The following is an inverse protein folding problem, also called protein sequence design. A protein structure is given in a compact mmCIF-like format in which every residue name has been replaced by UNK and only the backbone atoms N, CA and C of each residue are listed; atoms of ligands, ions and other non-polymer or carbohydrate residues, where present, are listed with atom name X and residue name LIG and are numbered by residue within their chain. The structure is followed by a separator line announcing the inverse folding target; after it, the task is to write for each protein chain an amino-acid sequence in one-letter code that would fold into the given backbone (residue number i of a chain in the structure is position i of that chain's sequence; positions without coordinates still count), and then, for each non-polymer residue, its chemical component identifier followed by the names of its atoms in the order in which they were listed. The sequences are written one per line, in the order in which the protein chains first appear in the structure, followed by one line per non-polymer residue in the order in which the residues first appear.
data_IF_399559759280
#
_entry.id   IF_399559759280
#
_cell.length_a   1.000
_cell.length_b   1.000
_cell.length_c   1.000
_cell.angle_alpha   90.00
_cell.angle_beta   90.00
_cell.angle_gamma   90.00
#
_symmetry.space_group_name_H-M   'P 1'
#
loop_
_entity.id
_entity.type
_entity.pdbx_description
1 polymer ?
#
# COMPACT_ATOMS: atom_id res chain seq x y z
N UNK A 1 7.00 16.45 -18.26
CA UNK A 1 6.17 15.66 -18.97
C UNK A 1 4.79 15.50 -17.62
N UNK A 2 3.91 15.70 -18.15
CA UNK A 2 2.37 15.65 -17.52
C UNK A 2 2.04 14.43 -17.45
N UNK A 3 2.43 13.31 -16.27
CA UNK A 3 1.58 11.99 -16.23
C UNK A 3 0.28 12.71 -15.42
N UNK A 4 -0.69 12.58 -15.98
CA UNK A 4 -1.89 12.84 -15.78
C UNK A 4 -2.68 12.19 -16.34
N UNK A 5 -2.58 10.67 -16.19
CA UNK A 5 -4.24 9.75 -16.08
C UNK A 5 -3.77 8.50 -15.31
N UNK A 6 -4.39 8.76 -14.17
CA UNK A 6 -4.52 7.60 -13.24
C UNK A 6 -5.88 7.19 -13.78
N UNK A 7 -6.29 6.26 -14.93
CA UNK A 7 -7.00 5.60 -15.34
C UNK A 7 -7.91 4.81 -14.13
N UNK A 8 -9.09 5.59 -14.48
CA UNK A 8 -10.49 5.18 -13.57
C UNK A 8 -10.24 3.50 -13.10
N UNK A 9 -10.74 3.37 -12.02
CA UNK A 9 -10.88 1.47 -11.77
C UNK A 9 -11.93 1.10 -12.67
N UNK A 10 -11.46 -0.58 -12.81
CA UNK A 10 -13.14 -0.76 -13.74
C UNK A 10 -13.64 -1.30 -13.03
N UNK A 11 -13.71 -1.67 -11.69
CA UNK A 11 -14.79 -2.11 -10.44
C UNK A 11 -13.69 -1.63 -9.25
N UNK A 12 -14.50 -1.42 -8.17
CA UNK A 12 -14.07 -1.38 -6.50
C UNK A 12 -14.80 -1.78 -5.92
N UNK A 13 -14.76 -2.02 -4.82
CA UNK A 13 -15.60 -2.72 -3.51
C UNK A 13 -15.31 -3.81 -2.80
N UNK A 14 -16.31 -4.19 -1.71
CA UNK A 14 -16.14 -5.11 -0.07
C UNK A 14 -15.93 -5.94 -0.48
N UNK A 15 -14.75 -7.72 -1.01
CA UNK A 15 -14.66 -8.71 -0.81
C UNK A 15 -14.27 -8.87 0.31
N UNK A 16 -15.25 -9.11 1.71
CA UNK A 16 -14.49 -9.38 3.08
C UNK A 16 -13.79 -10.06 3.53
N UNK A 17 -12.35 -9.50 4.21
CA UNK A 17 -11.88 -8.41 4.69
C UNK A 17 -11.78 -7.20 3.91
N UNK A 18 -11.60 -7.82 2.82
CA UNK A 18 -10.88 -6.50 1.72
C UNK A 18 -11.90 -5.85 0.88
N UNK A 19 -11.00 -4.96 0.94
CA UNK A 19 -11.31 -3.77 0.06
C UNK A 19 -10.35 -3.73 -0.99
N UNK A 20 -11.41 -3.64 -2.48
CA UNK A 20 -10.77 -4.58 -3.65
C UNK A 20 -10.70 -3.08 -4.60
N UNK A 21 -9.50 -3.08 -5.44
CA UNK A 21 -9.50 -1.84 -6.38
C UNK A 21 -9.08 -2.49 -8.05
N UNK A 22 -9.79 -3.02 -8.59
CA UNK A 22 -9.91 -3.47 -10.13
C UNK A 22 -8.79 -2.24 -10.96
N UNK A 23 -7.42 -1.90 -11.45
CA UNK A 23 -7.26 -1.49 -12.83
C UNK A 23 -7.30 -2.26 -13.92
N UNK A 24 -7.06 -2.12 -15.03
CA UNK A 24 -6.51 -2.52 -16.30
C UNK A 24 -5.27 -3.57 -16.15
N UNK A 25 -4.45 -3.51 -15.62
CA UNK A 25 -2.86 -3.99 -15.66
C UNK A 25 -3.09 -4.94 -14.37
N UNK A 26 -3.98 -4.45 -13.21
CA UNK A 26 -3.46 -5.11 -11.77
C UNK A 26 -5.08 -5.06 -10.92
N UNK A 27 -4.74 -5.77 -10.16
CA UNK A 27 -6.49 -5.60 -8.73
C UNK A 27 -5.33 -5.63 -7.92
N UNK A 28 -5.34 -4.43 -7.47
CA UNK A 28 -5.31 -4.33 -5.69
C UNK A 28 -6.25 -4.76 -4.63
N UNK A 29 -5.66 -5.48 -3.71
CA UNK A 29 -6.76 -6.11 -2.76
C UNK A 29 -6.31 -5.26 -1.41
N UNK A 30 -6.71 -4.13 -0.88
CA UNK A 30 -6.14 -3.82 1.11
C UNK A 30 -6.93 -4.32 1.53
N UNK A 31 -6.48 -4.22 3.05
CA UNK A 31 -7.03 -4.50 4.66
C UNK A 31 -6.51 -3.53 5.45
N UNK A 32 -7.78 -2.65 5.31
CA UNK A 32 -8.01 -1.24 5.67
C UNK A 32 -8.49 -1.73 7.57
N UNK A 33 -8.64 -1.07 8.70
CA UNK A 33 -9.29 -1.84 9.78
C UNK A 33 -10.73 -1.99 9.82
N UNK A 34 -11.56 -2.15 10.54
CA UNK A 34 -12.66 -2.44 10.26
C UNK A 34 -13.66 -0.73 10.74
N UNK A 35 -14.38 -0.49 9.56
CA UNK A 35 -15.14 1.02 10.11
C UNK A 35 -14.11 1.74 9.81
N UNK A 36 -12.80 1.85 9.01
CA UNK A 36 -11.70 3.27 8.78
C UNK A 36 -12.19 3.56 7.38
N UNK A 37 -12.26 5.34 7.59
CA UNK A 37 -12.45 5.76 6.38
C UNK A 37 -11.23 5.32 5.25
N UNK A 38 -11.76 5.08 4.12
CA UNK A 38 -10.95 4.53 3.25
C UNK A 38 -9.85 5.57 2.49
N UNK A 39 -10.62 6.86 2.90
CA UNK A 39 -9.56 8.12 2.15
C UNK A 39 -8.53 8.54 3.01
N UNK A 40 -8.69 8.01 4.08
CA UNK A 40 -7.64 7.89 5.64
C UNK A 40 -7.03 7.22 5.92
N UNK A 41 -7.13 6.13 5.47
CA UNK A 41 -5.90 4.78 5.35
C UNK A 41 -4.62 5.42 5.55
N UNK A 42 -4.21 5.05 6.36
CA UNK A 42 -2.23 5.93 6.74
C UNK A 42 -1.90 4.50 6.72
N UNK A 43 -1.62 3.11 7.27
CA UNK A 43 -0.90 1.78 6.94
C UNK A 43 -2.52 0.42 7.17
N UNK A 44 -1.44 0.58 5.83
CA UNK A 44 -2.16 -1.15 5.14
C UNK A 44 -1.44 -2.49 4.77
N UNK A 45 -2.24 -3.50 4.85
CA UNK A 45 -1.63 -4.88 3.46
C UNK A 45 -2.05 -4.24 2.49
N UNK A 46 -0.75 -4.87 1.34
CA UNK A 46 -1.95 -4.89 -0.04
C UNK A 46 -1.58 -5.78 -0.40
N UNK A 47 -2.17 -6.92 -1.35
CA UNK A 47 -1.63 -7.63 -2.05
C UNK A 47 -2.31 -6.97 -3.62
N UNK A 48 -1.13 -7.30 -4.47
CA UNK A 48 -1.42 -6.90 -5.71
C UNK A 48 -1.35 -7.94 -6.96
N UNK A 49 -2.42 -8.22 -7.96
CA UNK A 49 -2.12 -9.59 -8.73
C UNK A 49 -2.09 -8.65 -9.60
N UNK A 50 -0.71 -9.20 -10.94
CA UNK A 50 -0.80 -8.15 -12.18
C UNK A 50 -1.60 -9.42 -13.22
N UNK A 51 -2.11 -8.51 -14.36
CA UNK A 51 -2.65 -9.11 -15.50
C UNK A 51 -1.93 -10.74 -15.65
N UNK A 52 -0.67 -11.00 -15.31
CA UNK A 52 0.08 -12.20 -15.88
C UNK A 52 -0.53 -13.61 -15.00
N UNK A 53 -0.99 -13.03 -13.60
CA UNK A 53 -1.36 -13.45 -12.70
C UNK A 53 -0.89 -14.01 -11.70
N UNK A 54 0.71 -13.35 -11.64
CA UNK A 54 1.52 -13.11 -10.51
C UNK A 54 1.27 -12.27 -9.11
N UNK A 55 1.07 -12.72 -8.02
CA UNK A 55 0.68 -12.09 -6.89
C UNK A 55 2.13 -11.40 -5.93
N UNK A 56 1.76 -10.32 -5.47
CA UNK A 56 2.73 -9.46 -4.42
C UNK A 56 2.32 -8.79 -3.35
N UNK A 57 3.27 -8.71 -2.60
CA UNK A 57 2.58 -8.15 -1.11
C UNK A 57 3.89 -6.89 -0.96
N UNK A 58 3.16 -6.17 0.06
CA UNK A 58 4.14 -4.60 0.72
C UNK A 58 2.87 -4.66 2.02
N UNK A 59 3.01 -3.93 3.14
CA UNK A 59 2.52 -3.24 3.44
C UNK A 59 2.93 -1.55 3.42
N UNK A 60 2.07 -0.82 3.03
CA UNK A 60 2.04 0.36 2.93
C UNK A 60 2.18 1.36 3.97
N UNK A 61 2.64 2.69 4.33
CA UNK A 61 2.25 3.90 5.63
C UNK A 61 2.41 4.95 4.84
N UNK A 62 1.97 5.85 5.25
CA UNK A 62 2.47 7.39 5.20
C UNK A 62 2.99 7.89 5.63
N UNK A 63 3.79 8.61 5.09
CA UNK A 63 5.46 9.22 6.39
C UNK A 63 4.90 10.22 7.28
N UNK A 64 3.62 10.76 7.66
CA UNK A 64 2.82 10.72 8.94
C UNK A 64 2.70 10.04 10.07
N UNK A 65 2.46 8.81 9.40
CA UNK A 65 2.07 7.59 10.01
C UNK A 65 3.54 7.14 10.52
N UNK A 66 3.88 7.01 9.69
CA UNK A 66 5.83 6.65 10.05
C UNK A 66 5.96 7.35 11.56
N UNK A 67 5.93 8.57 11.25
CA UNK A 67 6.42 9.82 12.38
C UNK A 67 5.88 9.47 13.43
N UNK A 68 4.58 9.51 13.44
CA UNK A 68 3.32 9.44 14.80
C UNK A 68 3.86 7.58 15.49
N UNK A 69 4.34 6.65 14.80
CA UNK A 69 4.18 5.16 15.77
C UNK A 69 6.00 5.89 16.18
N UNK A 70 6.79 6.72 15.17
CA UNK A 70 8.25 6.77 16.07
C UNK A 70 8.03 7.44 17.34
N UNK A 71 7.09 8.11 17.29
CA UNK A 71 6.92 8.71 18.63
C UNK A 71 6.11 8.49 19.53
N UNK A 72 5.04 7.43 19.14
CA UNK A 72 4.77 6.72 20.37
C UNK A 72 6.15 5.75 20.66
N UNK A 73 6.65 5.30 19.86
CA UNK A 73 7.47 4.16 20.24
C UNK A 73 8.79 4.81 21.46
N UNK A 74 8.49 6.09 21.20
CA UNK A 74 9.74 6.88 22.16
C UNK A 74 9.10 6.69 23.76
N UNK A 75 7.62 6.07 24.27
CA UNK A 75 7.64 5.82 25.25
C UNK A 75 7.61 4.64 25.76
N UNK A 76 7.86 3.50 24.92
CA UNK A 76 7.53 2.28 25.22
C UNK A 76 8.89 1.01 24.43
N UNK A 77 9.86 1.96 24.07
CA UNK A 77 11.56 1.50 24.08
C UNK A 77 11.46 0.52 22.72
N UNK A 78 10.31 0.33 21.91
CA UNK A 78 9.94 -0.10 21.14
C UNK A 78 11.34 0.56 20.10
N UNK A 79 11.55 -0.42 18.93
CA UNK A 79 12.26 0.25 17.89
C UNK A 79 13.29 1.14 18.44
N UNK A 80 13.80 0.82 19.43
CA UNK A 80 15.04 1.42 20.32
C UNK A 80 14.92 2.67 20.66
N UNK A 81 13.30 3.03 21.22
CA UNK A 81 12.51 3.90 21.74
C UNK A 81 11.95 5.14 20.15
N UNK A 82 11.71 4.42 19.45
CA UNK A 82 11.12 4.89 18.10
C UNK A 82 12.52 5.59 17.43
N UNK A 83 13.81 5.42 17.48
CA UNK A 83 14.85 5.24 16.51
C UNK A 83 14.93 5.03 15.62
N UNK A 84 14.03 3.96 14.92
CA UNK A 84 13.64 3.59 13.58
C UNK A 84 12.33 3.47 13.13
N UNK A 85 12.18 2.99 12.29
CA UNK A 85 10.96 2.34 11.90
C UNK A 85 11.37 1.78 10.00
N UNK A 86 11.05 -0.31 10.60
CA UNK A 86 11.27 -1.46 10.18
C UNK A 86 10.22 -1.88 9.00
N UNK A 87 10.16 -2.63 8.44
CA UNK A 87 9.20 -3.63 8.05
C UNK A 87 9.35 -3.93 6.92
N UNK A 88 9.43 -5.69 5.96
CA UNK A 88 10.35 -6.11 5.34
C UNK A 88 9.47 -5.99 3.85
N UNK A 89 8.51 -5.28 3.83
CA UNK A 89 7.98 -5.30 2.38
C UNK A 89 7.58 -3.79 2.69
N UNK A 90 7.84 -2.95 3.58
CA UNK A 90 7.74 -1.37 3.58
C UNK A 90 7.46 -0.58 2.37
N UNK A 91 6.65 -0.17 1.78
CA UNK A 91 6.09 1.23 1.05
C UNK A 91 6.00 2.16 2.02
N UNK A 92 6.63 3.76 1.85
CA UNK A 92 6.39 4.56 2.56
C UNK A 92 5.70 5.60 0.92
N UNK A 93 4.91 6.15 1.44
CA UNK A 93 3.89 6.83 0.26
C UNK A 93 3.37 8.32 1.00
N UNK A 94 3.28 9.72 0.39
CA UNK A 94 2.98 11.10 1.04
C UNK A 94 1.99 11.13 1.54
N UNK A 95 0.04 10.60 1.23
CA UNK A 95 -0.37 10.84 0.87
C UNK A 95 -1.33 9.92 1.42
N UNK A 96 -2.32 9.92 2.58
CA UNK A 96 -2.80 8.95 2.78
C UNK A 96 -4.47 8.49 1.84
N UNK A 97 -4.73 6.80 2.10
CA UNK A 97 -5.89 7.06 1.15
C UNK A 97 -5.71 5.97 0.39
N UNK A 98 -6.88 4.99 0.06
CA UNK A 98 -6.63 4.14 -0.69
C UNK A 98 -6.52 4.27 -2.44
N UNK A 99 -6.99 5.49 -2.74
CA UNK A 99 -6.84 6.14 -4.40
C UNK A 99 -5.60 6.18 -4.30
N UNK A 100 -4.76 7.72 -3.69
CA UNK A 100 -3.35 8.07 -3.71
C UNK A 100 -2.70 6.76 -3.11
N UNK A 101 -2.61 5.30 -2.87
CA UNK A 101 -2.42 4.41 -2.80
C UNK A 101 -2.21 3.30 -3.68
N UNK A 102 -3.25 3.23 -4.78
CA UNK A 102 -3.71 2.62 -5.91
C UNK A 102 -2.72 3.48 -7.35
N UNK A 103 -3.07 5.13 -7.13
CA UNK A 103 -1.96 5.48 -7.99
C UNK A 103 -0.58 4.93 -7.94
N UNK A 104 -0.31 5.29 -6.64
CA UNK A 104 1.70 4.77 -6.81
C UNK A 104 1.48 3.72 -6.89
N UNK A 105 1.22 2.48 -6.89
CA UNK A 105 1.41 1.12 -7.95
C UNK A 105 1.21 1.42 -9.08
N UNK A 106 0.07 1.69 -9.54
CA UNK A 106 -0.12 2.04 -11.33
C UNK A 106 0.90 3.03 -11.68
N UNK A 107 1.63 3.89 -10.85
CA UNK A 107 2.99 4.54 -11.41
C UNK A 107 4.42 3.95 -11.01
N UNK A 108 4.05 3.13 -9.97
CA UNK A 108 5.48 1.81 -10.31
C UNK A 108 5.29 1.09 -11.02
N UNK A 109 4.12 0.08 -11.16
CA UNK A 109 3.99 -0.39 -12.68
C UNK A 109 4.72 0.01 -13.97
N UNK A 110 3.76 1.36 -14.55
CA UNK A 110 3.82 1.78 -15.75
C UNK A 110 5.50 2.19 -15.63
N UNK A 111 6.05 3.05 -14.58
CA UNK A 111 7.77 3.20 -14.65
C UNK A 111 8.40 1.87 -14.60
N UNK A 112 8.19 0.58 -14.43
CA UNK A 112 9.26 -0.79 -14.05
C UNK A 112 9.35 -0.64 -12.78
N UNK A 113 9.25 0.17 -11.99
CA UNK A 113 9.76 -0.01 -10.51
C UNK A 113 9.48 -1.04 -9.45
N UNK A 114 8.05 -1.44 -9.68
CA UNK A 114 7.39 -2.61 -9.44
C UNK A 114 7.67 -3.95 -8.48
N UNK A 115 8.57 -4.31 -9.09
CA UNK A 115 8.86 -5.93 -8.68
C UNK A 115 10.49 -5.72 -7.97
N UNK A 116 10.87 -4.03 -7.92
CA UNK A 116 12.08 -3.87 -6.72
C UNK A 116 11.53 -3.53 -5.55
N UNK A 117 10.23 -3.45 -5.62
CA UNK A 117 9.79 -2.84 -3.96
C UNK A 117 8.52 -3.45 -3.76
N UNK A 118 7.58 -4.41 -4.13
CA UNK A 118 6.98 -5.46 -3.69
C UNK A 118 7.53 -6.80 -3.35
N UNK A 119 7.31 -7.36 -2.54
CA UNK A 119 7.81 -8.90 -2.51
C UNK A 119 6.63 -9.97 -3.48
N UNK A 120 7.30 -10.86 -3.82
CA UNK A 120 6.47 -11.72 -5.14
C UNK A 120 6.13 -12.78 -3.69
N UNK A 121 4.55 -13.08 -3.57
CA UNK A 121 4.28 -14.53 -2.93
C UNK A 121 4.17 -15.77 -3.61
N UNK A 122 6.18 -16.33 -2.75
CA UNK A 122 5.92 -17.63 -3.35
C UNK A 122 4.94 -18.36 -2.85
N UNK A 123 4.03 -19.28 -3.20
CA UNK A 123 2.86 -20.59 -2.96
C UNK A 123 4.20 -21.75 -2.41
N UNK A 124 4.52 -22.45 -1.00
CA UNK A 124 5.15 -23.51 -1.09
C UNK A 124 4.51 -24.29 -0.96
#
# INVERSE_FOLDING_TARGET
MSHSTSSEPIERGWDEPWYRVRMEDFQASFLPSDGEDLGEVCNVDVFVTLKDGSRWTATVFTVVEVERLMKLWAGTNEALGGRYFWVSDGLIVRDPGIDNMTDVIAGLIENGEFSEIFQPVINN
#
